data_IF_713643986217
#
_entry.id   IF_713643986217
#
_cell.length_a   1.000
_cell.length_b   1.000
_cell.length_c   1.000
_cell.angle_alpha   90.00
_cell.angle_beta   90.00
_cell.angle_gamma   90.00
#
_symmetry.space_group_name_H-M   'P 1'
#
loop_
_entity.id
_entity.type
_entity.pdbx_description
1 polymer ?
#
# COMPACT_ATOMS: atom_id res chain seq x y z
N UNK A 1 19.47 4.27 -17.21
CA UNK A 1 19.23 2.59 -17.20
C UNK A 1 19.13 1.91 -15.84
N UNK A 2 17.61 1.39 -15.80
CA UNK A 2 17.40 0.91 -14.60
C UNK A 2 18.83 -0.36 -13.74
N UNK A 3 18.74 0.01 -12.91
CA UNK A 3 19.70 -1.07 -12.04
C UNK A 3 19.67 -2.49 -12.36
N UNK A 4 20.39 -3.56 -12.00
CA UNK A 4 20.27 -4.68 -12.12
C UNK A 4 19.30 -5.35 -10.75
N UNK A 5 19.32 -4.74 -9.96
CA UNK A 5 18.04 -5.24 -8.65
C UNK A 5 17.23 -4.08 -8.02
N UNK A 6 16.68 -3.29 -9.22
CA UNK A 6 15.95 -2.73 -9.05
C UNK A 6 14.34 -3.40 -9.35
N UNK A 7 13.94 -3.42 -7.89
CA UNK A 7 12.52 -4.21 -7.67
C UNK A 7 11.43 -3.54 -8.87
N UNK A 8 10.06 -4.56 -9.08
CA UNK A 8 8.98 -3.68 -9.25
C UNK A 8 8.46 -3.83 -7.72
N UNK A 9 7.69 -2.58 -7.90
CA UNK A 9 7.14 -1.80 -7.18
C UNK A 9 5.33 -1.61 -7.55
N UNK A 10 4.35 -2.11 -7.00
CA UNK A 10 2.80 -2.18 -7.66
C UNK A 10 2.32 -1.98 -6.06
N UNK A 11 0.88 -1.39 -6.33
CA UNK A 11 0.02 -0.95 -5.73
C UNK A 11 -1.17 -0.82 -6.39
N UNK A 12 -2.02 -1.38 -4.97
CA UNK A 12 -3.34 -1.75 -4.89
C UNK A 12 -4.18 -0.62 -4.07
N UNK A 13 -4.99 0.11 -4.75
CA UNK A 13 -6.08 1.37 -4.19
C UNK A 13 -6.80 0.68 -3.75
N UNK A 14 -7.96 0.24 -2.63
CA UNK A 14 -9.07 -0.32 -2.45
C UNK A 14 -9.89 0.35 -1.60
N UNK A 15 -11.00 0.53 -1.50
CA UNK A 15 -12.46 0.81 -0.80
C UNK A 15 -12.68 0.05 -0.15
N UNK A 16 -13.08 0.41 1.07
CA UNK A 16 -13.66 -0.96 2.17
C UNK A 16 -15.35 -0.75 1.77
N UNK A 17 -16.04 -1.64 2.07
CA UNK A 17 -17.14 -1.66 2.04
C UNK A 17 -18.01 -0.86 2.67
N UNK A 18 -19.16 -0.26 2.15
CA UNK A 18 -20.00 0.87 2.90
C UNK A 18 -20.65 0.54 4.65
N UNK A 19 -20.97 -0.77 4.33
CA UNK A 19 -21.47 -1.25 5.87
C UNK A 19 -20.59 -1.62 6.81
N UNK A 20 -18.98 -1.71 6.84
CA UNK A 20 -18.00 -1.54 7.36
C UNK A 20 -17.22 -0.53 7.87
N UNK A 21 -17.44 -0.72 9.29
CA UNK A 21 -17.05 -0.13 10.24
C UNK A 21 -15.27 0.50 10.17
N UNK A 22 -15.20 1.55 10.27
CA UNK A 22 -14.28 1.88 9.95
C UNK A 22 -12.55 1.52 10.81
N UNK A 23 -12.98 1.51 12.02
CA UNK A 23 -12.38 0.61 13.17
C UNK A 23 -12.23 -0.88 12.74
N UNK A 24 -13.09 -1.26 12.35
CA UNK A 24 -12.98 -3.08 12.37
C UNK A 24 -12.11 -3.08 10.70
N UNK A 25 -12.45 -2.03 9.97
CA UNK A 25 -11.65 -2.05 8.70
C UNK A 25 -10.05 -1.85 8.74
N UNK A 26 -9.73 -0.81 10.13
CA UNK A 26 -8.55 -0.69 10.15
C UNK A 26 -7.64 -1.92 11.03
N UNK A 27 -8.87 -2.35 12.16
CA UNK A 27 -8.36 -3.60 12.64
C UNK A 27 -7.69 -4.80 11.74
N UNK A 28 -9.08 -5.33 10.71
CA UNK A 28 -8.63 -6.08 9.64
C UNK A 28 -7.71 -6.14 8.66
N UNK A 29 -7.08 -4.62 8.52
CA UNK A 29 -5.97 -4.16 7.80
C UNK A 29 -4.52 -4.64 8.69
N UNK A 30 -4.73 -4.16 9.91
CA UNK A 30 -3.49 -4.18 10.62
C UNK A 30 -3.27 -5.70 11.81
N UNK A 31 -4.04 -6.26 12.31
CA UNK A 31 -4.25 -7.45 13.22
C UNK A 31 -4.95 -8.85 12.35
N UNK A 32 -5.62 -8.73 11.41
CA UNK A 32 -6.16 -9.95 11.01
C UNK A 32 -5.94 -10.21 9.52
N UNK A 33 -5.32 -9.57 8.92
CA UNK A 33 -4.91 -10.02 7.49
C UNK A 33 -3.55 -10.08 7.22
N UNK A 34 -2.85 -9.76 7.96
CA UNK A 34 -0.81 -9.79 7.57
C UNK A 34 -0.35 -11.05 8.28
N UNK A 35 -1.09 -11.36 9.59
CA UNK A 35 -0.33 -12.50 9.93
C UNK A 35 -0.36 -13.85 8.82
N UNK A 36 -1.93 -13.80 8.31
CA UNK A 36 -2.17 -14.73 7.44
C UNK A 36 -1.54 -14.80 6.07
N UNK A 37 -1.16 -12.94 5.65
CA UNK A 37 -0.71 -13.04 4.52
C UNK A 37 0.31 -13.19 4.16
N UNK A 38 1.41 -12.74 5.38
CA UNK A 38 2.47 -12.76 5.29
C UNK A 38 3.34 -13.86 5.05
N UNK A 39 2.88 -14.98 5.75
CA UNK A 39 3.42 -16.46 5.57
C UNK A 39 3.68 -17.12 3.56
N UNK A 40 2.25 -16.04 3.50
CA UNK A 40 2.01 -16.82 1.90
C UNK A 40 2.72 -16.05 0.77
N UNK A 41 3.27 -14.31 0.96
CA UNK A 41 3.69 -13.74 0.60
C UNK A 41 5.37 -14.01 0.41
N UNK A 42 5.57 -14.47 1.41
CA UNK A 42 7.01 -14.92 1.94
C UNK A 42 7.70 -16.13 0.76
N UNK A 43 6.48 -16.97 1.00
CA UNK A 43 6.73 -18.78 0.32
C UNK A 43 6.28 -18.30 -1.25
N UNK A 44 6.35 -17.09 -1.62
CA UNK A 44 5.97 -16.48 -2.99
C UNK A 44 7.18 -15.55 -3.46
N UNK A 45 8.04 -15.22 -2.30
CA UNK A 45 9.27 -14.59 -2.68
C UNK A 45 8.97 -12.95 -2.18
N UNK A 46 7.85 -12.78 -1.78
CA UNK A 46 7.58 -10.93 -2.19
C UNK A 46 8.68 -10.37 -0.94
N UNK A 47 9.18 -9.11 -1.54
CA UNK A 47 10.46 -8.41 -1.17
C UNK A 47 10.17 -7.37 0.34
N UNK A 48 8.98 -6.97 -0.16
CA UNK A 48 8.53 -5.43 0.67
C UNK A 48 7.20 -5.46 0.86
N UNK A 49 6.38 -5.66 1.80
CA UNK A 49 5.06 -5.13 1.74
C UNK A 49 4.49 -3.75 3.25
N UNK A 50 3.86 -2.99 2.68
CA UNK A 50 3.26 -1.65 3.09
C UNK A 50 1.92 -1.22 2.92
N UNK A 51 1.46 -0.78 3.83
CA UNK A 51 -0.06 -0.50 3.75
C UNK A 51 0.01 1.16 4.55
N UNK A 52 -0.83 1.81 3.23
CA UNK A 52 -1.14 3.45 3.78
C UNK A 52 -2.43 3.43 4.37
N UNK A 53 -2.79 3.42 4.95
CA UNK A 53 -4.77 3.29 5.70
C UNK A 53 -4.67 4.96 5.64
N UNK A 54 -6.01 4.88 4.70
CA UNK A 54 -6.31 6.33 4.98
C UNK A 54 -7.44 6.85 5.54
N UNK A 55 -7.86 7.70 6.17
CA UNK A 55 -8.50 8.29 7.32
C UNK A 55 -9.08 9.35 6.40
N UNK A 56 -10.71 9.38 6.18
CA UNK A 56 -11.40 10.54 6.07
C UNK A 56 -11.16 11.60 6.18
N UNK A 57 -11.16 12.16 7.64
CA UNK A 57 -11.09 13.47 8.37
C UNK A 57 -9.54 13.52 7.99
N UNK A 58 -8.34 12.89 7.17
CA UNK A 58 -7.26 13.35 6.43
C UNK A 58 -6.94 13.88 5.45
N UNK A 59 -8.14 12.93 4.47
CA UNK A 59 -8.56 13.42 2.98
C UNK A 59 -9.06 14.79 2.91
N UNK A 60 -10.20 15.09 3.84
CA UNK A 60 -10.63 16.35 3.57
C UNK A 60 -10.03 17.06 3.93
N UNK A 61 -9.26 17.40 5.46
CA UNK A 61 -8.30 18.17 5.98
C UNK A 61 -7.35 18.59 4.55
N UNK A 62 -6.74 17.70 4.22
CA UNK A 62 -5.62 17.66 3.17
C UNK A 62 -6.05 18.31 1.67
N UNK A 63 -7.22 18.32 1.15
CA UNK A 63 -8.33 18.81 0.25
C UNK A 63 -8.52 20.44 0.53
N UNK A 64 -8.94 20.55 1.83
CA UNK A 64 -8.77 22.50 2.09
C UNK A 64 -7.68 22.70 1.98
N UNK A 65 -6.84 22.32 2.41
CA UNK A 65 -5.31 22.95 2.18
C UNK A 65 -4.84 23.03 1.00
N UNK A 66 -5.07 22.00 0.05
CA UNK A 66 -4.61 21.91 -1.58
C UNK A 66 -5.70 22.96 -2.17
N UNK A 67 -6.81 23.49 -1.83
CA UNK A 67 -7.75 24.76 -2.49
C UNK A 67 -6.91 25.91 -1.99
N UNK A 68 -6.83 26.01 -0.95
CA UNK A 68 -7.03 27.49 0.08
C UNK A 68 -5.59 27.95 0.62
N UNK A 69 -4.67 27.42 0.82
CA UNK A 69 -3.38 27.64 0.95
C UNK A 69 -2.42 26.84 0.14
N UNK A 70 -2.33 26.05 -0.78
CA UNK A 70 -1.51 26.03 -2.01
C UNK A 70 -1.93 26.26 -3.24
N UNK A 71 -3.27 27.17 -2.95
CA UNK A 71 -3.43 27.35 -4.74
C UNK A 71 -3.54 26.14 -5.81
N UNK A 72 -3.76 24.99 -5.54
CA UNK A 72 -4.03 23.89 -5.91
C UNK A 72 -5.47 23.04 -6.27
N UNK A 73 -6.57 23.91 -6.92
CA UNK A 73 -7.95 23.93 -6.97
C UNK A 73 -8.11 22.58 -7.96
N UNK A 74 -7.76 22.36 -9.39
CA UNK A 74 -7.35 21.10 -9.24
C UNK A 74 -6.98 19.76 -8.73
N UNK A 75 -5.79 20.10 -7.77
CA UNK A 75 -5.71 18.76 -7.25
C UNK A 75 -6.60 18.08 -6.43
N UNK A 76 -6.59 16.63 -6.52
CA UNK A 76 -7.48 15.88 -5.27
C UNK A 76 -7.13 14.97 -4.40
N UNK A 77 -7.72 14.78 -3.75
CA UNK A 77 -7.17 13.17 -2.81
C UNK A 77 -8.11 12.02 -3.30
N UNK A 78 -7.47 10.81 -3.47
CA UNK A 78 -8.46 9.79 -3.80
C UNK A 78 -9.06 9.21 -2.69
N UNK A 79 -10.22 8.62 -2.73
CA UNK A 79 -11.10 8.63 -1.32
C UNK A 79 -11.00 6.40 -1.18
N UNK A 80 -10.03 6.37 -1.57
CA UNK A 80 -9.01 4.60 -1.05
C UNK A 80 -8.86 4.65 0.24
N UNK A 81 -9.78 3.64 0.63
CA UNK A 81 -9.39 3.11 2.03
C UNK A 81 -8.29 2.83 2.56
N UNK A 82 -7.29 1.91 1.99
CA UNK A 82 -6.01 1.69 1.91
C UNK A 82 -5.34 1.64 0.23
N UNK A 83 -4.16 2.48 0.56
CA UNK A 83 -3.40 1.46 -0.34
C UNK A 83 -2.08 0.66 0.13
N UNK A 84 -2.07 -0.29 -1.00
CA UNK A 84 -1.23 -1.77 -0.47
C UNK A 84 -0.15 -1.44 -1.04
N UNK A 85 1.08 -1.79 -0.85
CA UNK A 85 2.71 -1.66 -1.52
C UNK A 85 3.46 -2.52 -1.86
N UNK A 86 3.80 -3.01 -2.45
CA UNK A 86 4.47 -4.74 -3.07
C UNK A 86 5.52 -4.19 -3.61
N UNK A 87 6.89 -5.07 -3.33
CA UNK A 87 7.83 -4.90 -4.06
C UNK A 87 7.97 -6.52 -4.55
N UNK A 88 8.52 -6.96 -5.58
CA UNK A 88 9.06 -7.82 -6.41
C UNK A 88 9.75 -8.09 -7.29
N UNK A 89 10.65 -8.96 -7.17
CA UNK A 89 11.55 -9.42 -7.96
C UNK A 89 11.21 -9.82 -9.88
N UNK A 90 10.08 -10.37 -9.66
CA UNK A 90 9.15 -10.59 -10.93
C UNK A 90 7.88 -10.82 -10.54
N UNK A 91 7.40 -10.41 -12.43
CA UNK A 91 5.80 -10.94 -12.02
C UNK A 91 5.32 -12.85 -11.96
N UNK A 92 5.97 -13.45 -12.02
CA UNK A 92 6.11 -14.27 -11.97
C UNK A 92 5.67 -14.90 -10.70
N UNK A 93 6.52 -14.23 -9.73
CA UNK A 93 6.56 -13.96 -8.25
C UNK A 93 4.92 -13.49 -7.73
N UNK A 94 4.25 -12.45 -8.30
CA UNK A 94 2.96 -12.28 -8.43
C UNK A 94 2.33 -13.61 -8.83
N UNK A 95 2.20 -13.66 -9.81
CA UNK A 95 1.57 -15.23 -10.49
C UNK A 95 1.42 -16.05 -9.67
N UNK A 96 2.42 -17.04 -9.21
CA UNK A 96 2.30 -17.79 -8.48
C UNK A 96 2.00 -17.63 -7.21
N UNK A 97 2.09 -16.39 -6.69
CA UNK A 97 1.39 -15.90 -5.33
C UNK A 97 -0.70 -15.83 -5.36
N UNK A 98 -1.03 -15.38 -6.04
CA UNK A 98 -2.33 -14.90 -6.74
C UNK A 98 -2.93 -16.53 -7.31
N UNK A 99 -2.06 -17.56 -7.99
CA UNK A 99 -2.66 -18.82 -8.20
C UNK A 99 -2.71 -19.99 -6.95
N UNK A 100 -1.70 -19.12 -6.27
CA UNK A 100 -1.70 -20.37 -5.00
C UNK A 100 -3.28 -20.69 -4.12
N UNK A 101 -3.73 -21.98 -3.97
CA UNK A 101 -5.06 -22.29 -3.15
C UNK A 101 -4.99 -21.86 -1.93
N UNK A 102 -4.00 -21.36 -0.85
CA UNK A 102 -4.44 -20.92 0.18
C UNK A 102 -4.13 -19.73 -0.13
N UNK A 103 -3.87 -18.95 -1.47
CA UNK A 103 -4.39 -17.01 -1.39
C UNK A 103 -5.79 -16.91 -1.88
N UNK A 104 -6.03 -17.82 -2.65
CA UNK A 104 -7.77 -17.73 -2.74
C UNK A 104 -8.50 -18.21 -1.51
N UNK A 105 -8.33 -18.73 -1.03
CA UNK A 105 -9.31 -18.72 0.45
C UNK A 105 -8.75 -17.64 1.19
N UNK A 106 -7.82 -16.97 1.47
CA UNK A 106 -7.08 -16.05 2.26
C UNK A 106 -8.34 -14.89 1.30
N UNK A 107 -8.33 -14.49 0.20
CA UNK A 107 -8.76 -13.96 -0.45
C UNK A 107 -10.80 -13.71 -0.58
N UNK A 108 -10.81 -14.36 -0.49
CA UNK A 108 -12.52 -14.77 -0.43
C UNK A 108 -12.79 -13.97 1.18
N UNK A 109 -12.31 -13.85 2.26
CA UNK A 109 -12.60 -13.14 3.73
C UNK A 109 -12.03 -12.01 3.19
N UNK A 110 -11.08 -11.63 2.52
CA UNK A 110 -10.48 -9.92 2.11
C UNK A 110 -12.04 -9.63 1.56
N UNK A 111 -12.13 -10.20 0.56
CA UNK A 111 -13.58 -9.54 -0.48
C UNK A 111 -15.45 -9.33 0.98
N UNK A 112 -15.33 -9.68 2.12
CA UNK A 112 -15.91 -9.48 2.88
C UNK A 112 -15.84 -8.08 3.28
N UNK A 113 -14.53 -7.40 3.62
CA UNK A 113 -14.43 -6.54 4.17
C UNK A 113 -13.98 -5.19 2.91
N UNK A 114 -12.90 -5.43 2.04
CA UNK A 114 -12.90 -4.83 0.82
C UNK A 114 -14.01 -4.85 -0.55
N UNK A 115 -14.02 -3.62 -0.75
CA UNK A 115 -15.02 -3.69 -2.16
C UNK A 115 -13.88 -3.79 -3.63
N UNK A 116 -13.96 -5.09 -3.84
CA UNK A 116 -13.38 -5.37 -5.22
C UNK A 116 -13.66 -4.69 -6.30
N UNK A 117 -15.12 -4.23 -6.49
CA UNK A 117 -15.65 -3.31 -7.81
C UNK A 117 -14.86 -2.25 -7.95
N UNK A 118 -14.47 -1.73 -7.41
CA UNK A 118 -13.48 -0.40 -7.50
C UNK A 118 -12.32 -0.79 -7.27
N UNK A 119 -11.14 -0.28 -8.03
CA UNK A 119 -9.75 -0.50 -7.66
C UNK A 119 -9.18 0.48 -8.39
N UNK A 120 -7.52 0.80 -8.02
CA UNK A 120 -6.61 1.24 -9.04
C UNK A 120 -5.45 0.14 -8.48
N UNK A 121 -4.79 0.08 -10.19
CA UNK A 121 -3.29 -0.38 -9.97
C UNK A 121 -1.76 0.68 -10.52
N UNK A 122 -1.39 0.67 -9.75
CA UNK A 122 -0.07 1.24 -10.07
C UNK A 122 1.35 0.88 -10.14
N UNK A 123 2.14 0.63 -11.05
CA UNK A 123 3.50 0.07 -11.40
C UNK A 123 4.27 0.82 -11.97
N UNK A 124 5.40 0.53 -11.35
CA UNK A 124 6.64 0.98 -11.55
C UNK A 124 7.57 0.63 -10.71
N UNK A 125 8.36 1.17 -10.37
CA UNK A 125 9.93 1.27 -9.38
C UNK A 125 10.07 2.49 -8.68
N UNK A 126 10.35 2.03 -7.24
CA UNK A 126 10.69 3.02 -6.69
C UNK A 126 12.14 3.60 -6.55
N UNK A 127 12.70 4.94 -6.52
CA UNK A 127 13.76 5.58 -6.75
C UNK A 127 13.44 6.46 -5.07
N UNK A 128 14.86 6.33 -4.35
CA UNK A 128 14.66 6.39 -2.71
C UNK A 128 15.42 7.81 -2.78
N UNK A 129 15.46 9.17 -2.22
CA UNK A 129 16.23 10.18 -2.37
C UNK A 129 16.51 10.87 -1.24
N UNK A 130 15.88 9.94 0.03
CA UNK A 130 15.65 10.55 1.75
C UNK A 130 14.95 9.23 2.11
N UNK A 131 15.68 8.94 2.66
CA UNK A 131 15.04 7.82 4.24
C UNK A 131 15.69 8.03 5.30
N UNK A 132 15.22 7.28 6.48
CA UNK A 132 15.77 7.02 7.33
C UNK A 132 17.22 7.27 7.93
N UNK A 133 17.72 6.48 7.04
CA UNK A 133 19.59 6.16 6.73
C UNK A 133 20.14 7.37 6.36
N UNK A 134 19.01 8.30 5.18
CA UNK A 134 20.14 9.34 4.54
C UNK A 134 20.13 10.44 6.08
N UNK A 135 19.29 10.60 7.20
CA UNK A 135 19.42 11.84 8.15
C UNK A 135 20.49 10.81 8.85
N UNK A 136 21.33 9.86 9.41
CA UNK A 136 22.36 9.72 10.23
C UNK A 136 23.48 10.06 10.00
N UNK A 137 23.75 10.37 8.16
CA UNK A 137 25.01 10.88 7.71
C UNK A 137 25.01 12.84 8.61
N UNK A 138 24.37 13.05 8.83
CA UNK A 138 24.67 14.90 9.62
C UNK A 138 24.54 15.02 10.81
N UNK A 139 24.41 13.74 11.95
CA UNK A 139 25.02 14.11 13.08
C UNK A 139 26.54 13.10 13.33
N UNK A 140 27.26 13.14 12.11
CA UNK A 140 28.63 13.06 12.37
C UNK A 140 29.60 13.61 12.32
N UNK A 141 29.50 15.61 11.80
CA UNK A 141 29.87 16.36 11.62
C UNK A 141 30.50 17.45 12.08
N UNK A 142 30.20 17.38 13.42
CA UNK A 142 30.49 18.38 14.43
C UNK A 142 31.30 17.61 15.58
N UNK A 143 32.78 17.79 15.60
CA UNK A 143 33.89 17.88 16.42
C UNK A 143 35.06 18.85 15.87
#
# INVERSE_FOLDING_TARGET
MASPNQLIKFQICIHKKDDIPQEDFVKWCTQDYPPRAIPLMKKHNMVKWTETIISPEAVEGLRHTLKNDMNRPKWTVPEYSIIMSYWLRSMDDLTALTTDPEWFELEKDAQKISNPEFGHIAIGHEITFIDEESKSEKEGTEA
#
